data_IF_266647284599
#
_entry.id   IF_266647284599
#
_cell.length_a   1.000
_cell.length_b   1.000
_cell.length_c   1.000
_cell.angle_alpha   90.00
_cell.angle_beta   90.00
_cell.angle_gamma   90.00
#
_symmetry.space_group_name_H-M   'P 1'
#
loop_
_entity.id
_entity.type
_entity.pdbx_description
1 polymer ?
#
# COMPACT_ATOMS: atom_id res chain seq x y z
N UNK A 1 -10.76 25.55 -8.52
CA UNK A 1 -10.68 25.88 -10.21
C UNK A 1 -9.97 25.09 -10.82
N UNK A 2 -8.68 25.19 -10.91
CA UNK A 2 -8.12 24.06 -11.97
C UNK A 2 -8.53 22.05 -11.11
N UNK A 3 -7.76 22.45 -10.24
CA UNK A 3 -7.99 20.80 -9.04
C UNK A 3 -9.61 20.41 -9.10
N UNK A 4 -10.43 21.17 -9.33
CA UNK A 4 -12.32 20.91 -8.95
C UNK A 4 -12.46 20.46 -10.43
N UNK A 5 -12.39 20.73 -11.16
CA UNK A 5 -12.85 20.05 -12.88
C UNK A 5 -11.98 18.59 -12.94
N UNK A 6 -11.10 18.50 -12.10
CA UNK A 6 -10.25 17.01 -12.07
C UNK A 6 -11.01 16.21 -11.26
N UNK A 7 -11.41 16.96 -10.35
CA UNK A 7 -11.98 16.09 -9.51
C UNK A 7 -13.62 15.45 -9.74
N UNK A 8 -14.34 16.35 -10.57
CA UNK A 8 -15.44 15.90 -11.39
C UNK A 8 -15.30 14.87 -12.16
N UNK A 9 -14.16 14.68 -12.92
CA UNK A 9 -13.77 14.07 -14.02
C UNK A 9 -13.18 13.01 -13.59
N UNK A 10 -12.38 12.33 -12.26
CA UNK A 10 -12.50 11.46 -11.65
C UNK A 10 -13.34 10.75 -11.04
N UNK A 11 -14.03 11.34 -10.57
CA UNK A 11 -15.55 11.03 -9.90
C UNK A 11 -16.37 10.43 -11.23
N UNK A 12 -16.68 10.71 -12.48
CA UNK A 12 -17.58 10.68 -13.35
C UNK A 12 -16.51 9.06 -14.05
N UNK A 13 -15.52 9.13 -14.33
CA UNK A 13 -14.39 7.60 -14.49
C UNK A 13 -14.50 6.76 -13.47
N UNK A 14 -14.57 7.47 -12.06
CA UNK A 14 -15.19 6.11 -10.79
C UNK A 14 -16.67 5.87 -11.02
N UNK A 15 -17.76 6.44 -11.32
CA UNK A 15 -19.35 5.78 -11.93
C UNK A 15 -19.16 5.28 -12.83
N UNK A 16 -18.27 4.82 -13.87
CA UNK A 16 -18.21 3.73 -14.88
C UNK A 16 -18.61 2.44 -13.97
N UNK A 17 -19.66 1.45 -14.93
CA UNK A 17 -19.71 0.20 -14.28
C UNK A 17 -18.33 -0.85 -14.30
N UNK A 18 -17.32 -0.82 -15.34
CA UNK A 18 -16.14 -1.15 -15.08
C UNK A 18 -14.85 -0.82 -14.05
N UNK A 19 -15.32 0.43 -13.82
CA UNK A 19 -14.21 1.05 -13.53
C UNK A 19 -14.81 1.25 -11.30
N UNK A 20 -15.92 0.79 -11.34
CA UNK A 20 -16.85 -0.19 -10.62
C UNK A 20 -16.31 -1.71 -9.97
N UNK A 21 -16.59 -2.37 -11.19
CA UNK A 21 -16.21 -3.71 -11.22
C UNK A 21 -14.61 -4.05 -10.61
N UNK A 22 -13.61 -2.73 -11.51
CA UNK A 22 -12.29 -3.41 -11.05
C UNK A 22 -11.85 -2.75 -9.23
N UNK A 23 -12.94 -1.51 -8.88
CA UNK A 23 -12.72 -1.04 -8.11
C UNK A 23 -12.84 -2.09 -6.93
N UNK A 24 -13.93 -3.20 -6.83
CA UNK A 24 -14.06 -3.66 -5.93
C UNK A 24 -12.88 -4.81 -5.73
N UNK A 25 -12.61 -5.11 -6.39
CA UNK A 25 -11.34 -5.98 -6.59
C UNK A 25 -9.97 -5.58 -5.20
N UNK A 26 -10.12 -4.07 -5.26
CA UNK A 26 -9.11 -3.39 -4.14
C UNK A 26 -9.10 -4.14 -2.50
N UNK A 27 -10.60 -4.40 -2.57
CA UNK A 27 -11.06 -4.73 -1.08
C UNK A 27 -10.19 -6.24 -1.00
N UNK A 28 -10.05 -6.97 -1.81
CA UNK A 28 -9.15 -8.27 -1.65
C UNK A 28 -7.86 -8.29 -1.72
N UNK A 29 -7.32 -7.57 -2.33
CA UNK A 29 -5.67 -7.42 -2.10
C UNK A 29 -5.06 -5.94 -2.09
N UNK A 30 -5.72 -5.17 -1.83
CA UNK A 30 -4.81 -3.60 -1.48
C UNK A 30 -5.14 -3.27 0.04
N UNK A 31 -6.26 -3.81 0.47
CA UNK A 31 -7.12 -2.97 1.39
C UNK A 31 -6.35 -4.05 2.72
N UNK A 32 -6.03 -4.90 2.31
CA UNK A 32 -5.39 -6.65 3.76
C UNK A 32 -3.73 -5.48 3.74
N UNK A 33 -3.01 -5.17 3.07
CA UNK A 33 -1.69 -5.04 3.38
C UNK A 33 -2.12 -2.85 3.61
N UNK A 34 -2.43 -2.47 3.20
CA UNK A 34 -2.87 -1.20 4.11
C UNK A 34 -3.30 -1.46 5.46
N UNK A 35 -4.69 -2.34 5.76
CA UNK A 35 -4.94 -2.32 7.24
C UNK A 35 -4.10 -3.26 8.36
N UNK A 36 -3.19 -3.72 7.65
CA UNK A 36 -2.12 -4.11 8.46
C UNK A 36 -1.06 -3.34 8.52
N UNK A 37 -0.35 -2.51 7.87
CA UNK A 37 0.66 -1.42 7.66
C UNK A 37 -0.29 -0.26 8.54
N UNK A 38 -1.38 0.16 8.97
CA UNK A 38 -2.21 0.75 10.01
C UNK A 38 -1.97 0.28 10.97
N UNK A 39 -2.28 -0.66 11.07
CA UNK A 39 -2.95 -1.48 12.54
C UNK A 39 -2.05 -2.25 13.38
N UNK A 40 -1.70 -3.19 12.71
CA UNK A 40 -0.30 -4.00 13.50
C UNK A 40 0.96 -3.99 13.29
N UNK A 41 1.27 -2.56 12.10
CA UNK A 41 2.71 -1.92 12.00
C UNK A 41 2.56 -0.34 12.95
N UNK A 42 1.54 0.00 13.30
CA UNK A 42 1.34 1.25 13.54
C UNK A 42 1.41 2.28 12.84
N UNK A 43 1.16 2.58 12.12
CA UNK A 43 1.39 3.07 10.59
C UNK A 43 -0.16 4.18 10.09
N UNK A 44 -0.68 4.51 11.53
CA UNK A 44 -1.52 5.25 11.25
C UNK A 44 -1.66 6.31 10.81
N UNK A 45 -0.43 7.32 10.59
CA UNK A 45 -0.30 8.55 10.68
C UNK A 45 1.05 8.85 9.93
N UNK A 46 1.26 9.76 8.97
CA UNK A 46 2.37 9.94 8.99
C UNK A 46 3.28 11.02 9.89
N UNK A 47 4.72 10.92 10.01
CA UNK A 47 5.45 11.39 11.14
C UNK A 47 6.44 12.82 10.68
N UNK A 48 6.24 12.83 8.53
CA UNK A 48 6.89 13.81 7.95
C UNK A 48 5.20 14.85 7.05
N UNK A 49 6.17 15.61 6.81
CA UNK A 49 4.75 16.76 5.73
C UNK A 49 5.66 16.45 4.76
N UNK A 50 4.67 16.82 3.53
CA UNK A 50 5.56 17.24 2.22
C UNK A 50 5.46 15.55 1.78
N UNK A 51 5.15 15.56 -0.04
CA UNK A 51 5.23 14.13 -1.06
C UNK A 51 6.76 13.34 -0.79
N UNK A 52 7.59 14.60 -0.94
CA UNK A 52 8.88 13.83 -0.59
C UNK A 52 8.82 12.64 0.45
N UNK A 53 8.80 13.81 1.42
CA UNK A 53 9.13 12.72 3.02
C UNK A 53 8.62 11.92 3.33
N UNK A 54 6.63 12.21 2.69
CA UNK A 54 6.50 11.14 3.43
C UNK A 54 5.86 9.74 2.24
N UNK A 55 6.69 9.97 1.39
CA UNK A 55 7.26 9.04 0.01
C UNK A 55 8.29 8.24 0.98
N UNK A 56 9.00 8.51 1.43
CA UNK A 56 10.24 7.91 1.89
C UNK A 56 9.87 7.01 3.10
N UNK A 57 8.66 7.85 3.68
CA UNK A 57 8.08 6.79 5.50
C UNK A 57 7.05 5.94 4.87
N UNK A 58 6.72 6.16 3.65
CA UNK A 58 5.91 4.73 3.24
C UNK A 58 6.70 3.81 2.17
N UNK A 59 7.40 4.30 1.71
CA UNK A 59 8.72 3.04 1.18
C UNK A 59 9.56 1.91 2.07
N UNK A 60 9.93 3.04 3.32
CA UNK A 60 10.48 1.78 5.01
C UNK A 60 9.07 1.17 4.82
N UNK A 61 8.05 1.76 5.44
CA UNK A 61 7.28 0.92 5.77
C UNK A 61 6.73 -0.07 4.66
N UNK A 62 6.38 0.02 3.86
CA UNK A 62 5.91 -0.91 2.50
C UNK A 62 7.13 -2.03 2.64
N UNK A 63 8.78 -1.54 3.02
CA UNK A 63 9.62 -2.72 2.76
C UNK A 63 9.38 -3.54 3.99
N UNK A 64 9.34 -2.76 5.07
CA UNK A 64 8.85 -3.58 6.62
C UNK A 64 7.72 -4.58 6.37
N UNK A 65 6.77 -3.99 5.96
CA UNK A 65 5.72 -5.13 6.04
C UNK A 65 5.86 -5.95 4.84
N UNK A 66 6.75 -6.18 3.66
CA UNK A 66 7.00 -7.27 2.95
C UNK A 66 7.86 -8.25 3.38
N UNK A 67 9.24 -7.79 4.38
CA UNK A 67 9.98 -8.42 4.92
C UNK A 67 9.36 -9.18 5.89
N UNK A 68 7.96 -8.43 7.35
CA UNK A 68 7.90 -8.61 7.84
C UNK A 68 6.55 -10.53 7.31
N UNK A 69 5.65 -9.88 6.02
CA UNK A 69 5.57 -11.25 5.25
C UNK A 69 5.98 -12.30 4.76
N UNK A 70 7.09 -11.71 4.60
CA UNK A 70 7.89 -12.75 4.00
C UNK A 70 8.20 -14.09 4.70
N UNK A 71 8.86 -13.37 5.86
CA UNK A 71 9.11 -14.04 7.64
C UNK A 71 8.05 -14.99 8.05
N UNK A 72 6.49 -14.45 7.53
CA UNK A 72 5.11 -15.20 7.93
C UNK A 72 4.85 -16.07 7.04
N UNK A 73 5.29 -16.18 5.47
CA UNK A 73 5.00 -17.25 4.47
C UNK A 73 5.84 -18.41 4.83
N UNK A 74 7.63 -17.83 4.61
CA UNK A 74 8.35 -18.88 4.29
C UNK A 74 9.22 -19.47 5.49
N UNK A 75 9.31 -18.40 6.34
CA UNK A 75 10.09 -18.90 7.45
C UNK A 75 11.37 -17.66 7.52
N UNK A 76 12.20 -17.59 8.68
CA UNK A 76 13.46 -16.97 9.08
C UNK A 76 14.50 -17.90 8.31
N UNK A 77 14.67 -19.11 8.42
CA UNK A 77 15.76 -19.90 7.84
C UNK A 77 15.56 -19.99 6.29
N UNK A 78 14.15 -19.82 5.85
CA UNK A 78 13.89 -19.85 4.55
C UNK A 78 14.58 -18.88 3.62
N UNK A 79 13.80 -17.72 4.38
CA UNK A 79 14.69 -16.14 3.97
C UNK A 79 15.61 -16.23 3.74
N UNK A 80 16.59 -16.02 4.95
CA UNK A 80 17.80 -15.67 4.98
C UNK A 80 18.58 -16.61 4.09
N UNK A 81 18.28 -18.14 3.34
CA UNK A 81 19.12 -18.88 2.73
C UNK A 81 18.64 -18.24 1.41
N UNK A 82 17.63 -17.75 0.87
CA UNK A 82 16.87 -17.16 -0.20
C UNK A 82 17.90 -15.93 -0.97
N UNK A 83 17.92 -15.06 -0.08
CA UNK A 83 18.72 -13.86 0.44
C UNK A 83 20.62 -14.24 -0.04
N UNK A 84 20.85 -15.28 0.72
CA UNK A 84 22.36 -15.06 0.41
C UNK A 84 23.03 -16.06 -1.09
N UNK A 85 21.84 -16.81 -1.34
CA UNK A 85 21.60 -17.17 -2.94
C UNK A 85 21.59 -16.58 -4.22
N UNK A 86 21.12 -14.98 -3.89
CA UNK A 86 20.98 -14.62 -4.40
C UNK A 86 22.48 -13.24 -5.33
#
# INVERSE_FOLDING_TARGET
MEKEGLKEQLEEIYREEESQRIYTLRKEKAELPFGHMKRNLGAGQFMLRGREKVNAELSILSTCFNIARMITIIGIPMLIAKLNSM
#
